data_IF_853884396361
#
_entry.id   IF_853884396361
#
_cell.length_a   1.000
_cell.length_b   1.000
_cell.length_c   1.000
_cell.angle_alpha   90.00
_cell.angle_beta   90.00
_cell.angle_gamma   90.00
#
_symmetry.space_group_name_H-M   'P 1'
#
loop_
_entity.id
_entity.type
_entity.pdbx_description
1 polymer ?
#
# COMPACT_ATOMS: atom_id res chain seq x y z
N UNK A 1 -17.21 -16.06 -23.22
CA UNK A 1 -16.11 -16.67 -22.27
C UNK A 1 -15.09 -15.14 -22.71
N UNK A 2 -14.89 -14.57 -21.83
CA UNK A 2 -14.59 -13.26 -21.63
C UNK A 2 -12.68 -13.15 -21.95
N UNK A 3 -11.91 -13.68 -22.82
CA UNK A 3 -10.87 -13.56 -23.05
C UNK A 3 -10.60 -12.08 -23.79
N UNK A 4 -11.79 -11.43 -24.12
CA UNK A 4 -11.16 -9.92 -24.84
C UNK A 4 -12.18 -8.94 -24.10
N UNK A 5 -11.96 -9.30 -22.82
CA UNK A 5 -12.24 -7.82 -21.83
C UNK A 5 -11.39 -6.74 -22.35
N UNK A 6 -11.70 -5.21 -22.49
CA UNK A 6 -11.13 -4.17 -22.15
C UNK A 6 -10.73 -4.13 -21.02
N UNK A 7 -9.66 -2.95 -20.61
CA UNK A 7 -8.48 -2.89 -19.79
C UNK A 7 -9.45 -2.13 -18.58
N UNK A 8 -10.47 -1.32 -18.59
CA UNK A 8 -11.39 -0.75 -17.62
C UNK A 8 -12.40 -2.06 -17.30
N UNK A 9 -12.95 -2.54 -17.82
CA UNK A 9 -13.60 -3.99 -17.34
C UNK A 9 -12.60 -4.63 -16.90
N UNK A 10 -11.88 -5.26 -17.04
CA UNK A 10 -10.85 -6.22 -16.17
C UNK A 10 -10.27 -5.67 -14.90
N UNK A 11 -9.85 -4.50 -14.79
CA UNK A 11 -10.02 -3.53 -13.37
C UNK A 11 -11.35 -3.91 -12.60
N UNK A 12 -12.42 -3.11 -12.97
CA UNK A 12 -13.35 -2.94 -12.43
C UNK A 12 -14.29 -4.84 -11.47
N UNK A 13 -13.69 -5.62 -12.97
CA UNK A 13 -14.07 -7.15 -12.25
C UNK A 13 -13.39 -7.45 -11.53
N UNK A 14 -11.89 -6.76 -11.15
CA UNK A 14 -10.96 -7.39 -10.33
C UNK A 14 -11.19 -6.86 -8.98
N UNK A 15 -11.58 -5.60 -9.28
CA UNK A 15 -11.71 -4.64 -7.64
C UNK A 15 -13.34 -5.15 -6.92
N UNK A 16 -13.91 -5.44 -8.09
CA UNK A 16 -15.34 -6.18 -7.51
C UNK A 16 -15.63 -7.21 -6.82
N UNK A 17 -14.07 -8.22 -7.33
CA UNK A 17 -14.05 -9.40 -7.17
C UNK A 17 -12.91 -9.41 -5.55
N UNK A 18 -12.23 -8.67 -5.38
CA UNK A 18 -10.75 -8.48 -4.01
C UNK A 18 -11.96 -7.46 -3.23
N UNK A 19 -12.80 -6.98 -3.83
CA UNK A 19 -13.81 -6.28 -2.46
C UNK A 19 -14.77 -7.30 -1.59
N UNK A 20 -15.43 -7.95 -2.61
CA UNK A 20 -16.07 -9.09 -2.53
C UNK A 20 -15.27 -9.89 -1.66
N UNK A 21 -13.90 -10.75 -2.03
CA UNK A 21 -13.67 -11.11 -0.74
C UNK A 21 -13.06 -10.86 0.50
N UNK A 22 -12.87 -9.56 0.47
CA UNK A 22 -12.32 -8.94 1.47
C UNK A 22 -13.98 -8.54 2.51
N UNK A 23 -15.01 -8.85 2.32
CA UNK A 23 -16.20 -8.60 2.52
C UNK A 23 -16.28 -9.82 3.33
N UNK A 24 -16.20 -10.48 2.15
CA UNK A 24 -16.38 -12.01 3.13
C UNK A 24 -15.40 -12.62 4.33
N UNK A 25 -14.26 -12.29 4.02
CA UNK A 25 -13.39 -12.59 5.50
C UNK A 25 -13.53 -11.74 6.08
N UNK A 26 -13.99 -10.17 5.95
CA UNK A 26 -14.02 -9.76 7.22
C UNK A 26 -15.57 -9.86 8.34
N UNK A 27 -16.68 -10.73 7.25
CA UNK A 27 -17.73 -11.28 7.85
C UNK A 27 -17.67 -12.64 8.83
N UNK A 28 -16.80 -13.12 8.24
CA UNK A 28 -16.09 -14.47 8.89
C UNK A 28 -15.45 -13.92 10.26
N UNK A 29 -14.79 -12.95 10.74
CA UNK A 29 -14.23 -12.75 11.37
C UNK A 29 -14.71 -13.34 12.75
N UNK A 30 -15.79 -13.70 12.89
CA UNK A 30 -16.33 -14.31 14.16
C UNK A 30 -15.76 -16.02 14.52
N UNK A 31 -15.11 -16.49 12.93
CA UNK A 31 -14.55 -18.09 12.70
C UNK A 31 -12.92 -18.19 12.75
N UNK A 32 -12.54 -16.86 11.73
CA UNK A 32 -11.21 -16.46 11.92
C UNK A 32 -10.19 -16.68 12.56
N UNK A 33 -10.88 -15.25 13.21
CA UNK A 33 -10.09 -14.49 14.09
C UNK A 33 -8.92 -13.92 14.17
N UNK A 34 -7.61 -14.06 14.76
CA UNK A 34 -6.67 -13.17 14.36
C UNK A 34 -5.82 -13.98 12.88
N UNK A 35 -6.77 -14.89 12.45
CA UNK A 35 -6.35 -15.05 11.04
C UNK A 35 -6.63 -14.09 9.96
N UNK A 36 -7.84 -12.75 10.16
CA UNK A 36 -8.63 -12.78 9.49
C UNK A 36 -7.64 -11.80 8.75
N UNK A 37 -6.77 -10.71 9.58
CA UNK A 37 -6.10 -9.58 8.58
C UNK A 37 -5.14 -10.65 8.08
N UNK A 38 -4.49 -11.62 7.62
CA UNK A 38 -3.39 -12.13 7.15
C UNK A 38 -4.38 -13.31 6.16
N UNK A 39 -5.28 -13.74 6.11
CA UNK A 39 -5.98 -14.05 5.09
C UNK A 39 -6.79 -12.85 3.75
N UNK A 40 -7.20 -11.58 4.92
CA UNK A 40 -7.42 -10.11 4.09
C UNK A 40 -6.60 -9.68 3.31
N UNK A 41 -5.15 -9.72 3.65
CA UNK A 41 -4.32 -9.50 3.13
C UNK A 41 -3.43 -9.93 1.48
N UNK A 42 -4.10 -11.45 1.60
CA UNK A 42 -3.67 -12.41 0.66
C UNK A 42 -4.87 -12.12 -0.53
N UNK A 43 -6.30 -11.61 -0.41
CA UNK A 43 -7.61 -11.13 -1.01
C UNK A 43 -7.36 -10.94 -2.49
N UNK A 44 -6.31 -9.63 -2.36
CA UNK A 44 -6.71 -9.03 -3.87
C UNK A 44 -5.70 -10.01 -4.76
N UNK A 45 -4.17 -10.68 -4.65
CA UNK A 45 -3.35 -11.71 -4.85
C UNK A 45 -4.87 -12.84 -5.47
N UNK A 46 -4.98 -13.52 -4.73
CA UNK A 46 -6.42 -14.39 -5.19
C UNK A 46 -7.11 -13.92 -5.86
N UNK A 47 -7.85 -12.44 -5.95
CA UNK A 47 -8.12 -11.81 -7.13
C UNK A 47 -7.71 -12.04 -8.11
N UNK A 48 -6.29 -11.57 -8.24
CA UNK A 48 -5.44 -11.92 -9.69
C UNK A 48 -5.44 -12.78 -9.93
N UNK A 49 -5.31 -13.90 -9.30
CA UNK A 49 -5.19 -15.52 -9.70
C UNK A 49 -6.73 -15.72 -10.68
N UNK A 50 -8.10 -15.60 -9.81
CA UNK A 50 -9.06 -15.82 -10.52
C UNK A 50 -9.33 -14.89 -11.92
N UNK A 51 -8.46 -13.52 -11.73
CA UNK A 51 -8.90 -12.91 -12.77
C UNK A 51 -8.10 -13.87 -14.25
N UNK A 52 -6.72 -14.22 -14.21
CA UNK A 52 -5.78 -14.87 -14.76
C UNK A 52 -6.05 -15.95 -15.37
N UNK A 53 -6.66 -17.15 -14.16
CA UNK A 53 -6.59 -18.14 -14.67
C UNK A 53 -8.42 -18.68 -15.08
N UNK A 54 -9.51 -17.92 -14.62
CA UNK A 54 -10.56 -17.95 -14.41
C UNK A 54 -11.52 -17.25 -15.62
N UNK A 55 -11.32 -15.89 -15.57
CA UNK A 55 -11.99 -15.06 -16.25
C UNK A 55 -11.40 -14.43 -17.51
N UNK A 56 -10.30 -14.46 -17.45
CA UNK A 56 -9.33 -13.67 -18.89
C UNK A 56 -8.15 -14.56 -19.67
N UNK A 57 -8.40 -15.62 -18.86
CA UNK A 57 -6.98 -16.74 -18.75
C UNK A 57 -5.95 -16.23 -19.55
N UNK A 58 -5.69 -15.30 -19.09
CA UNK A 58 -4.19 -14.66 -19.17
C UNK A 58 -2.91 -15.43 -19.03
N UNK A 59 -3.52 -15.74 -17.76
CA UNK A 59 -2.22 -16.81 -17.00
C UNK A 59 -2.11 -18.02 -17.66
N UNK A 60 -2.60 -18.42 -18.83
CA UNK A 60 -2.08 -19.46 -19.45
C UNK A 60 -0.50 -19.04 -20.66
N UNK A 61 -0.14 -17.68 -20.59
CA UNK A 61 0.90 -17.78 -21.26
C UNK A 61 1.72 -16.81 -20.05
N UNK A 62 3.13 -17.17 -20.68
CA UNK A 62 4.06 -16.29 -19.86
C UNK A 62 4.28 -14.77 -19.65
N UNK A 63 3.40 -14.04 -21.02
CA UNK A 63 3.71 -12.78 -21.55
C UNK A 63 2.32 -12.83 -20.62
N UNK A 64 1.19 -12.93 -20.48
CA UNK A 64 0.20 -12.56 -19.19
C UNK A 64 0.74 -12.36 -17.44
N UNK A 65 1.93 -13.27 -17.65
CA UNK A 65 2.42 -13.50 -15.98
C UNK A 65 3.44 -12.24 -16.39
N UNK A 66 3.83 -11.89 -17.30
CA UNK A 66 4.87 -10.56 -17.43
C UNK A 66 4.09 -9.62 -17.20
N UNK A 67 2.88 -8.94 -17.58
CA UNK A 67 1.83 -8.28 -17.14
C UNK A 67 2.39 -7.85 -15.61
N UNK A 68 2.36 -8.37 -14.63
CA UNK A 68 2.45 -7.93 -13.20
C UNK A 68 3.50 -7.81 -12.90
N UNK A 69 5.03 -7.51 -14.01
CA UNK A 69 6.20 -6.95 -13.06
C UNK A 69 6.78 -8.03 -12.08
N UNK A 70 7.00 -9.22 -11.94
CA UNK A 70 7.47 -9.96 -11.20
C UNK A 70 9.13 -9.88 -11.39
N UNK A 71 9.74 -9.13 -11.87
CA UNK A 71 11.20 -9.38 -12.08
C UNK A 71 12.15 -8.46 -11.05
N UNK A 72 13.25 -8.28 -11.29
CA UNK A 72 13.88 -7.52 -10.50
C UNK A 72 13.93 -6.50 -10.83
N UNK A 73 14.30 -5.77 -9.84
CA UNK A 73 14.77 -4.39 -9.89
C UNK A 73 15.77 -3.90 -9.85
N UNK A 74 16.55 -2.76 -9.73
CA UNK A 74 17.78 -1.90 -9.82
C UNK A 74 17.54 -1.57 -8.28
N UNK A 75 19.17 -1.70 -7.88
CA UNK A 75 19.22 -1.28 -6.50
C UNK A 75 18.59 0.28 -6.04
N UNK A 76 18.75 1.29 -6.95
CA UNK A 76 18.25 2.42 -6.34
C UNK A 76 16.58 2.60 -5.91
N UNK A 77 15.92 1.35 -6.77
CA UNK A 77 14.71 1.79 -6.30
C UNK A 77 14.54 0.53 -5.04
N UNK A 78 15.02 0.22 -4.66
CA UNK A 78 15.10 -0.58 -3.33
C UNK A 78 15.13 -0.01 -2.32
N UNK A 79 16.47 1.25 -2.46
CA UNK A 79 16.98 2.51 -1.76
C UNK A 79 15.86 3.05 -1.48
N UNK A 80 14.90 3.60 -2.51
CA UNK A 80 14.49 4.71 -2.25
C UNK A 80 12.82 4.13 -1.84
N UNK A 81 12.62 3.08 -1.70
CA UNK A 81 11.39 2.27 -1.09
C UNK A 81 11.55 1.94 0.37
N UNK A 82 13.17 1.82 0.44
CA UNK A 82 13.11 2.06 2.60
C UNK A 82 13.16 3.34 3.24
N UNK A 83 14.10 3.94 2.25
CA UNK A 83 14.18 5.27 2.72
C UNK A 83 13.36 6.12 2.72
N UNK A 84 12.01 6.47 1.62
CA UNK A 84 11.00 6.96 1.69
C UNK A 84 10.17 6.95 2.90
N UNK A 85 9.63 5.64 3.07
CA UNK A 85 8.85 5.39 4.36
C UNK A 85 9.56 5.87 5.71
N UNK A 86 10.90 5.41 5.81
CA UNK A 86 11.51 5.38 7.18
C UNK A 86 11.85 7.36 7.22
N UNK A 87 11.76 8.31 6.05
CA UNK A 87 11.27 9.69 6.41
C UNK A 87 10.56 10.06 6.63
N UNK A 88 9.33 9.47 6.04
CA UNK A 88 8.31 9.97 6.33
C UNK A 88 7.43 10.08 7.58
N UNK A 89 7.85 8.32 8.50
CA UNK A 89 7.35 8.07 9.32
C UNK A 89 8.42 8.79 10.38
N UNK A 90 9.21 8.48 10.06
CA UNK A 90 10.85 9.23 11.32
C UNK A 90 9.93 10.82 11.42
N UNK A 91 10.17 11.57 10.52
CA UNK A 91 9.39 13.15 10.49
C UNK A 91 8.08 12.88 11.51
N UNK A 92 7.55 12.77 11.15
CA UNK A 92 6.25 12.30 12.16
C UNK A 92 6.30 12.19 13.62
N UNK A 93 6.95 11.22 13.67
CA UNK A 93 7.13 10.98 15.11
C UNK A 93 8.11 12.07 15.86
N UNK A 94 9.10 12.18 14.98
CA UNK A 94 10.05 12.94 15.68
C UNK A 94 9.40 14.32 15.61
N UNK A 95 8.69 14.78 15.27
CA UNK A 95 7.40 15.95 15.14
C UNK A 95 6.37 15.76 16.34
N UNK A 96 5.98 14.56 16.89
CA UNK A 96 4.89 14.57 18.00
C UNK A 96 5.95 14.03 19.07
N UNK A 97 7.03 13.38 19.33
CA UNK A 97 8.24 13.77 20.03
C UNK A 97 8.57 15.20 20.61
N UNK A 98 9.03 15.78 19.56
CA UNK A 98 9.07 17.55 19.80
C UNK A 98 8.28 18.15 20.71
N UNK A 99 6.58 18.01 20.21
CA UNK A 99 5.62 18.39 20.78
C UNK A 99 5.33 18.00 22.04
N UNK A 100 6.13 17.39 23.18
CA UNK A 100 5.70 16.75 23.87
C UNK A 100 4.12 15.74 24.44
N UNK A 101 3.38 15.48 23.27
CA UNK A 101 2.07 14.98 23.20
C UNK A 101 2.43 13.52 23.49
N UNK A 102 3.88 13.06 23.34
CA UNK A 102 4.27 11.64 23.35
C UNK A 102 5.69 11.91 23.82
N UNK A 103 6.22 10.34 24.23
CA UNK A 103 7.80 10.59 24.26
C UNK A 103 8.49 9.23 23.70
N UNK A 104 9.87 9.40 23.35
CA UNK A 104 10.75 8.37 22.50
C UNK A 104 10.71 7.82 24.10
N UNK A 105 10.87 6.27 23.55
CA UNK A 105 11.30 5.13 24.37
C UNK A 105 12.09 4.01 23.80
N UNK A 106 13.70 3.76 24.52
CA UNK A 106 14.23 3.30 23.90
C UNK A 106 14.16 1.56 24.72
N UNK A 107 13.64 0.99 24.69
CA UNK A 107 13.67 -0.78 25.37
C UNK A 107 14.96 -1.56 25.66
N UNK A 108 15.20 -1.89 26.65
CA UNK A 108 16.80 -2.79 27.30
C UNK A 108 16.72 -3.88 26.26
N UNK A 109 17.47 -3.66 25.12
CA UNK A 109 18.34 -4.39 24.66
C UNK A 109 17.72 -4.55 23.31
N UNK A 110 16.85 -3.16 22.54
CA UNK A 110 16.49 -3.56 21.13
C UNK A 110 17.60 -3.56 20.18
N UNK A 111 18.80 -2.92 20.60
CA UNK A 111 20.14 -3.27 19.91
C UNK A 111 21.11 -4.72 19.71
N UNK A 112 20.30 -5.68 20.45
CA UNK A 112 20.80 -6.92 20.26
C UNK A 112 20.72 -7.68 19.02
N UNK A 113 21.63 -8.60 18.99
CA UNK A 113 21.83 -9.15 17.95
C UNK A 113 20.56 -9.69 17.02
N UNK A 114 19.79 -10.43 18.46
CA UNK A 114 18.85 -11.49 18.57
C UNK A 114 17.37 -10.18 18.34
N UNK A 115 17.30 -9.25 19.01
CA UNK A 115 16.55 -8.42 18.86
C UNK A 115 16.39 -7.52 17.46
N UNK A 116 17.71 -7.41 16.71
CA UNK A 116 17.29 -6.54 15.59
C UNK A 116 18.02 -8.01 14.22
N UNK A 117 17.71 -9.56 14.40
CA UNK A 117 17.39 -10.27 13.62
C UNK A 117 16.00 -10.51 13.32
N UNK A 118 15.13 -10.64 14.45
CA UNK A 118 13.69 -10.17 14.84
C UNK A 118 13.01 -9.68 14.19
N UNK A 119 13.91 -8.11 14.51
CA UNK A 119 12.97 -7.08 13.25
C UNK A 119 13.25 -6.88 12.32
N UNK A 120 14.05 -7.60 11.74
CA UNK A 120 14.43 -7.80 9.98
C UNK A 120 13.57 -8.55 9.39
N UNK A 121 13.42 -10.02 10.31
CA UNK A 121 12.95 -11.28 9.73
C UNK A 121 11.52 -11.03 10.02
N UNK A 122 11.01 -11.00 11.34
CA UNK A 122 9.71 -11.21 11.84
C UNK A 122 9.19 -10.34 11.64
N UNK A 123 9.41 -8.59 11.62
CA UNK A 123 9.02 -7.06 11.56
C UNK A 123 9.35 -7.55 10.16
N UNK A 124 10.25 -6.87 9.02
CA UNK A 124 10.14 -5.76 8.08
C UNK A 124 9.95 -7.40 7.06
N UNK A 125 10.80 -8.28 7.26
CA UNK A 125 9.98 -9.63 6.49
C UNK A 125 8.57 -10.20 6.48
N UNK A 126 7.95 -10.25 7.51
CA UNK A 126 6.69 -10.73 7.40
C UNK A 126 6.19 -9.42 6.99
N UNK A 127 6.23 -8.16 7.37
CA UNK A 127 5.24 -7.13 6.64
C UNK A 127 5.64 -7.41 4.80
N UNK A 128 6.56 -7.53 4.60
CA UNK A 128 6.50 -7.07 3.36
C UNK A 128 6.14 -8.74 2.60
N UNK A 129 5.99 -9.87 3.49
CA UNK A 129 5.46 -10.84 2.60
C UNK A 129 3.53 -10.29 2.50
N UNK A 130 3.22 -10.07 3.49
CA UNK A 130 2.29 -10.12 3.64
C UNK A 130 1.65 -8.84 2.41
N UNK A 131 2.31 -7.55 2.81
CA UNK A 131 2.59 -6.59 1.43
C UNK A 131 2.05 -7.25 0.24
N UNK A 132 3.18 -7.97 -0.16
CA UNK A 132 3.09 -8.85 -1.87
C UNK A 132 1.85 -9.28 -1.93
N UNK A 133 0.50 -9.93 -1.01
CA UNK A 133 -0.61 -10.50 -1.64
C UNK A 133 -1.42 -8.72 -2.41
N UNK A 134 -0.83 -7.62 -1.46
CA UNK A 134 -1.82 -6.74 -2.02
C UNK A 134 -1.37 -6.20 -3.11
N UNK A 135 0.25 -5.72 -3.19
CA UNK A 135 1.13 -4.96 -4.15
C UNK A 135 1.01 -5.58 -5.76
N UNK A 136 0.96 -7.38 -5.89
CA UNK A 136 0.71 -7.99 -6.74
C UNK A 136 -1.14 -7.84 -7.45
N UNK A 137 -2.00 -7.61 -6.41
CA UNK A 137 -3.06 -7.28 -7.14
C UNK A 137 -3.24 -5.68 -7.32
N UNK A 138 -2.58 -5.00 -6.55
CA UNK A 138 -3.08 -3.01 -7.11
C UNK A 138 -2.09 -2.81 -8.11
N UNK A 139 -1.00 -3.03 -7.85
CA UNK A 139 0.08 -2.54 -8.67
C UNK A 139 0.52 -3.55 -9.58
N UNK A 140 0.62 -4.53 -9.19
CA UNK A 140 0.96 -5.82 -10.59
C UNK A 140 -0.17 -5.78 -11.43
N UNK A 141 -1.62 -6.05 -11.09
CA UNK A 141 -2.46 -6.52 -12.05
C UNK A 141 -3.18 -5.08 -12.36
N UNK A 142 -3.80 -4.02 -11.09
CA UNK A 142 -4.78 -3.36 -11.23
C UNK A 142 -4.25 -2.05 -12.26
N UNK A 143 -3.20 -1.44 -11.77
CA UNK A 143 -2.52 -0.05 -11.89
C UNK A 143 -2.40 -0.14 -13.83
N UNK A 144 -1.70 -0.91 -14.51
CA UNK A 144 -1.30 -1.41 -15.61
C UNK A 144 -2.48 -0.82 -16.64
N UNK A 145 -3.86 -2.01 -16.29
CA UNK A 145 -4.78 -1.76 -16.37
C UNK A 145 -6.04 -0.36 -16.82
N UNK A 146 -5.59 0.37 -15.55
CA UNK A 146 -5.86 1.69 -15.43
C UNK A 146 -4.84 2.74 -16.43
N UNK A 147 -3.84 2.42 -16.84
CA UNK A 147 -2.68 3.73 -17.47
C UNK A 147 -3.80 3.77 -18.30
N UNK A 148 -4.29 3.39 -19.16
CA UNK A 148 -5.16 4.48 -20.69
C UNK A 148 -6.07 5.20 -19.73
N UNK A 149 -6.27 5.64 -18.58
CA UNK A 149 -6.73 7.27 -18.33
C UNK A 149 -5.61 8.39 -17.76
N UNK A 150 -4.40 7.71 -18.61
CA UNK A 150 -3.25 8.47 -18.25
C UNK A 150 -2.81 8.39 -16.70
N UNK A 151 -1.45 8.74 -16.40
CA UNK A 151 -0.53 8.15 -15.32
C UNK A 151 -0.98 8.94 -14.24
N UNK A 152 -1.15 10.22 -14.07
CA UNK A 152 -2.19 10.49 -12.83
C UNK A 152 -3.45 9.92 -12.49
N UNK A 153 -4.09 9.97 -13.08
CA UNK A 153 -5.44 9.47 -12.65
C UNK A 153 -5.37 7.60 -12.29
N UNK A 154 -4.35 7.39 -13.30
CA UNK A 154 -4.37 5.37 -12.53
C UNK A 154 -3.58 5.93 -11.68
N UNK A 155 -2.52 6.19 -10.93
CA UNK A 155 -1.90 6.15 -9.92
C UNK A 155 -3.00 6.60 -8.79
N UNK A 156 -3.46 8.02 -9.05
CA UNK A 156 -4.57 8.17 -8.35
C UNK A 156 -6.07 7.23 -7.59
N UNK A 157 -6.52 6.83 -8.51
CA UNK A 157 -7.32 5.50 -9.18
C UNK A 157 -7.32 4.21 -8.35
N UNK A 158 -5.69 4.19 -8.32
CA UNK A 158 -5.31 2.78 -8.21
C UNK A 158 -5.12 2.41 -6.44
N UNK A 159 -4.46 4.04 -5.42
CA UNK A 159 -4.36 4.02 -4.59
C UNK A 159 -6.07 4.39 -3.86
N UNK A 160 -7.10 4.87 -4.20
CA UNK A 160 -8.33 5.19 -3.72
C UNK A 160 -9.03 3.91 -4.25
N UNK A 161 -8.83 3.02 -5.13
CA UNK A 161 -9.72 1.88 -4.76
C UNK A 161 -8.73 0.69 -3.62
N UNK A 162 -7.26 1.02 -3.27
CA UNK A 162 -6.49 -0.17 -2.66
C UNK A 162 -6.75 0.45 -1.16
N UNK A 163 -7.23 1.80 -1.20
CA UNK A 163 -7.87 2.72 0.06
C UNK A 163 -8.97 2.43 0.85
N UNK A 164 -10.28 1.91 -0.28
CA UNK A 164 -11.50 1.50 -0.14
C UNK A 164 -11.50 0.21 0.31
N UNK A 165 -10.41 -0.89 -0.24
CA UNK A 165 -10.73 -1.81 -0.06
C UNK A 165 -10.15 -2.39 1.29
N UNK A 166 -9.84 -1.53 2.18
CA UNK A 166 -9.01 -1.94 3.73
C UNK A 166 -10.46 -1.59 4.75
N UNK A 167 -11.32 -0.94 4.17
CA UNK A 167 -13.05 -0.53 4.85
C UNK A 167 -13.64 -1.55 5.31
N UNK A 168 -13.59 -2.98 4.64
CA UNK A 168 -14.59 -4.13 5.21
C UNK A 168 -13.60 -4.69 6.38
N UNK A 169 -12.79 -4.56 6.47
CA UNK A 169 -11.77 -5.10 7.65
C UNK A 169 -11.72 -4.27 8.70
N UNK A 170 -11.50 -3.10 8.87
CA UNK A 170 -11.68 -1.76 9.68
C UNK A 170 -13.51 -1.63 10.18
N UNK A 171 -14.30 -1.77 9.52
CA UNK A 171 -16.02 -1.46 9.90
C UNK A 171 -16.24 -2.39 10.72
N UNK A 172 -16.01 -3.73 9.67
CA UNK A 172 -16.77 -5.15 10.12
C UNK A 172 -15.76 -6.08 11.13
N UNK A 173 -14.03 -5.77 11.83
CA UNK A 173 -13.81 -6.45 12.73
C UNK A 173 -13.14 -5.53 13.90
N UNK A 174 -13.11 -5.71 14.76
CA UNK A 174 -11.99 -5.02 15.75
C UNK A 174 -10.61 -5.10 15.67
N UNK A 175 -10.14 -5.52 14.22
CA UNK A 175 -8.39 -6.08 13.75
C UNK A 175 -8.04 -3.93 13.70
N UNK A 176 -8.27 -3.15 13.43
CA UNK A 176 -8.27 -2.24 13.46
C UNK A 176 -8.79 -1.24 14.59
N UNK A 177 -8.14 -1.07 16.09
CA UNK A 177 -8.39 -0.18 17.21
C UNK A 177 -8.80 1.06 16.98
N UNK A 178 -9.82 1.73 16.68
CA UNK A 178 -9.57 3.01 16.36
C UNK A 178 -10.64 3.90 17.80
N UNK A 179 -9.89 5.02 18.42
CA UNK A 179 -9.95 5.45 19.63
C UNK A 179 -11.09 6.94 19.07
N UNK A 180 -10.86 7.22 17.74
CA UNK A 180 -11.26 8.68 17.44
C UNK A 180 -12.53 8.22 16.80
N UNK A 181 -13.27 9.30 16.62
CA UNK A 181 -14.14 9.46 15.72
C UNK A 181 -14.14 9.09 14.07
N UNK A 182 -14.87 7.84 14.08
CA UNK A 182 -15.03 7.61 12.35
C UNK A 182 -14.93 8.93 11.35
N UNK A 183 -15.95 9.67 11.58
CA UNK A 183 -15.99 10.71 10.47
C UNK A 183 -15.10 11.86 10.01
N UNK A 184 -14.02 11.41 11.15
CA UNK A 184 -12.80 12.35 11.00
C UNK A 184 -11.53 11.48 10.85
N UNK A 185 -11.52 10.25 11.51
CA UNK A 185 -10.09 9.56 11.18
C UNK A 185 -10.40 8.59 9.54
N UNK A 186 -11.73 8.27 9.37
CA UNK A 186 -11.85 7.39 8.05
C UNK A 186 -11.57 8.35 6.99
N UNK A 187 -11.99 9.78 6.58
CA UNK A 187 -10.94 10.28 5.57
C UNK A 187 -9.55 10.57 5.37
N UNK A 188 -9.40 10.87 6.40
CA UNK A 188 -7.95 10.21 6.91
C UNK A 188 -7.07 9.10 6.43
N UNK A 189 -7.22 8.14 7.21
CA UNK A 189 -6.89 7.16 6.36
C UNK A 189 -7.00 6.81 5.20
N UNK A 190 -8.36 7.04 4.34
CA UNK A 190 -8.69 6.82 3.02
C UNK A 190 -7.58 8.14 2.17
N UNK A 191 -7.33 9.27 2.74
CA UNK A 191 -6.19 10.13 2.02
C UNK A 191 -5.45 9.58 2.06
N UNK A 192 -4.68 8.96 3.31
CA UNK A 192 -2.92 8.71 3.53
C UNK A 192 -2.98 7.39 2.73
N UNK A 193 -3.79 6.66 2.37
CA UNK A 193 -3.74 5.48 2.00
C UNK A 193 -3.20 5.47 0.24
N UNK A 194 -4.41 6.80 -0.37
CA UNK A 194 -4.52 6.83 -1.65
C UNK A 194 -3.26 7.75 -1.86
N UNK A 195 -2.59 8.43 -1.11
CA UNK A 195 -1.32 9.01 -1.21
C UNK A 195 -0.38 8.27 -1.15
N UNK A 196 0.00 7.20 -0.20
CA UNK A 196 0.95 6.27 0.15
C UNK A 196 0.69 5.20 -1.24
N UNK A 197 -0.30 5.00 -2.07
CA UNK A 197 -0.70 4.64 -2.91
C UNK A 197 -0.04 4.87 -4.44
N UNK A 198 -0.12 6.44 -4.63
CA UNK A 198 0.52 7.02 -5.24
C UNK A 198 2.51 6.64 -5.70
N UNK A 199 2.82 6.47 -4.30
CA UNK A 199 4.31 6.44 -4.07
C UNK A 199 4.57 5.27 -4.53
N UNK A 200 3.30 3.92 -4.36
CA UNK A 200 3.79 2.58 -4.62
C UNK A 200 3.66 2.49 -6.14
N UNK A 201 2.45 3.46 -6.88
CA UNK A 201 2.81 3.54 -8.06
C UNK A 201 3.42 4.15 -9.09
N UNK A 202 4.11 4.76 -8.04
CA UNK A 202 5.15 5.13 -8.68
C UNK A 202 6.54 4.40 -9.11
N UNK A 203 6.87 3.69 -7.82
CA UNK A 203 7.74 2.89 -7.77
C UNK A 203 7.75 2.18 -8.62
N UNK A 204 6.56 1.24 -8.77
CA UNK A 204 6.26 0.07 -9.68
C UNK A 204 6.03 0.55 -11.30
N UNK A 205 5.87 1.85 -11.65
CA UNK A 205 5.94 2.15 -12.98
C UNK A 205 7.77 2.86 -13.73
N UNK A 206 8.37 3.13 -12.41
CA UNK A 206 9.37 3.80 -12.60
C UNK A 206 10.21 2.15 -12.89
N UNK A 207 10.11 1.82 -11.69
CA UNK A 207 10.84 0.51 -11.79
C UNK A 207 10.95 -1.09 -12.76
N UNK A 208 9.38 -0.66 -13.30
CA UNK A 208 8.88 -1.75 -14.23
C UNK A 208 8.71 -3.12 -13.25
N UNK A 209 8.83 -3.35 -11.83
CA UNK A 209 8.88 -3.96 -11.03
C UNK A 209 8.02 -3.68 -9.92
N UNK A 210 7.07 -4.92 -9.42
CA UNK A 210 6.51 -4.86 -8.35
C UNK A 210 7.07 -4.85 -6.59
N UNK A 211 7.99 -5.35 -6.83
CA UNK A 211 8.84 -5.91 -5.94
C UNK A 211 9.17 -4.12 -5.10
N UNK A 212 9.59 -3.72 -5.75
CA UNK A 212 10.09 -1.80 -4.28
C UNK A 212 8.67 -1.47 -4.21
N UNK A 213 7.51 -1.81 -4.71
CA UNK A 213 6.04 -1.29 -4.10
C UNK A 213 6.23 -2.10 -2.68
N UNK A 214 6.62 -3.43 -3.06
CA UNK A 214 6.15 -4.39 -2.03
C UNK A 214 6.95 -4.25 -0.86
N UNK A 215 8.91 -3.82 -1.21
CA UNK A 215 9.11 -3.23 -0.16
C UNK A 215 8.53 -2.08 0.76
N UNK A 216 8.38 -1.20 0.12
CA UNK A 216 7.69 0.17 0.66
C UNK A 216 6.70 -0.02 1.24
N UNK A 217 5.53 -0.62 0.79
CA UNK A 217 4.63 -1.03 1.62
C UNK A 217 4.91 -1.73 3.00
N UNK A 218 5.87 -3.06 3.04
CA UNK A 218 5.72 -3.72 3.96
C UNK A 218 6.62 -2.51 5.04
N UNK A 219 7.59 -1.75 4.44
CA UNK A 219 8.39 -0.90 5.50
C UNK A 219 7.60 0.01 6.16
N UNK A 220 6.53 0.61 5.50
CA UNK A 220 5.51 1.40 6.22
C UNK A 220 4.59 0.80 7.05
N UNK A 221 4.57 -0.57 6.79
CA UNK A 221 3.92 -1.30 7.66
C UNK A 221 4.52 -1.95 9.45
N UNK A 222 5.64 -1.75 8.83
CA UNK A 222 7.11 -2.67 9.86
C UNK A 222 7.43 -0.91 10.77
N UNK A 223 7.69 0.07 9.92
CA UNK A 223 7.77 1.44 10.51
C UNK A 223 6.83 1.79 11.63
N UNK A 224 5.54 2.11 11.46
CA UNK A 224 4.69 2.67 12.13
C UNK A 224 4.41 1.29 13.03
N UNK A 225 4.22 0.03 13.21
CA UNK A 225 4.20 -0.87 14.60
C UNK A 225 5.94 -0.37 15.45
N UNK A 226 6.90 -0.36 14.35
CA UNK A 226 8.29 0.38 15.64
C UNK A 226 8.07 1.51 15.82
N UNK A 227 7.73 2.31 15.58
CA UNK A 227 7.33 3.90 15.79
C UNK A 227 6.94 4.51 16.71
N UNK A 228 5.40 3.38 16.65
CA UNK A 228 4.39 3.09 17.99
C UNK A 228 4.71 2.06 18.81
N UNK A 229 5.58 1.50 18.68
CA UNK A 229 6.40 0.90 19.74
C UNK A 229 7.05 1.24 20.66
N UNK A 230 7.75 2.06 20.41
CA UNK A 230 8.91 3.01 20.55
C UNK A 230 8.33 4.38 21.21
N UNK A 231 6.88 4.57 21.43
CA UNK A 231 6.31 5.60 21.73
C UNK A 231 5.17 5.74 23.11
N UNK A 232 6.06 6.44 23.88
CA UNK A 232 4.84 6.31 24.89
C UNK A 232 3.84 7.67 25.31
N UNK A 233 3.35 7.67 25.61
CA UNK A 233 1.69 8.82 25.69
C UNK A 233 0.88 8.62 26.97
N UNK A 234 0.53 9.61 27.16
CA UNK A 234 -0.67 10.46 28.30
C UNK A 234 -1.70 10.13 27.54
N UNK A 235 -1.84 10.30 26.38
CA UNK A 235 -3.35 10.52 25.30
C UNK A 235 -2.99 9.77 24.24
N UNK A 236 -3.35 8.72 24.21
CA UNK A 236 -3.82 7.89 22.64
C UNK A 236 -4.25 8.32 21.76
N UNK A 237 -5.64 9.02 22.22
CA UNK A 237 -6.30 9.75 21.15
C UNK A 237 -5.48 10.95 20.47
N UNK A 238 -4.91 11.64 21.37
CA UNK A 238 -4.56 12.64 20.64
C UNK A 238 -3.10 12.04 19.49
N UNK A 239 -2.26 10.96 20.18
CA UNK A 239 -1.58 10.31 19.33
C UNK A 239 -2.03 10.28 17.90
N UNK A 240 -3.22 9.23 17.93
CA UNK A 240 -3.83 8.89 16.84
C UNK A 240 -4.60 10.07 16.02
N UNK A 241 -4.93 11.22 16.04
CA UNK A 241 -5.23 12.10 15.61
C UNK A 241 -3.86 12.65 14.86
N UNK A 242 -3.10 12.56 15.52
CA UNK A 242 -1.07 13.33 15.32
C UNK A 242 0.10 12.22 14.10
N UNK A 243 -0.37 10.78 14.32
CA UNK A 243 0.63 10.23 13.99
C UNK A 243 0.09 8.39 13.32
N UNK A 244 0.65 7.82 12.93
CA UNK A 244 -0.52 6.07 12.36
C UNK A 244 -0.46 6.52 11.17
N UNK A 245 -1.57 5.51 10.71
CA UNK A 245 -2.44 5.89 9.48
C UNK A 245 -3.55 6.40 9.59
N UNK A 246 -3.89 7.16 10.67
CA UNK A 246 -4.82 8.09 11.22
C UNK A 246 -4.17 9.42 11.31
N UNK A 247 -2.96 9.66 11.69
CA UNK A 247 -2.69 10.96 11.81
C UNK A 247 -2.46 12.03 11.04
N UNK A 248 -3.36 13.16 11.08
CA UNK A 248 -2.99 14.30 10.21
C UNK A 248 -1.71 14.73 9.81
N UNK A 249 -0.58 14.49 10.46
CA UNK A 249 0.44 14.44 10.20
C UNK A 249 1.08 13.89 9.14
N UNK A 250 0.94 12.43 9.20
CA UNK A 250 0.86 11.40 8.17
C UNK A 250 0.41 11.89 6.57
N UNK A 251 -1.04 12.01 7.25
CA UNK A 251 -1.68 12.57 5.95
C UNK A 251 -1.00 14.20 5.29
N UNK A 252 -0.59 14.69 5.73
CA UNK A 252 0.13 16.35 5.29
C UNK A 252 1.68 15.34 4.96
N UNK A 253 2.47 14.33 5.37
CA UNK A 253 3.73 14.17 4.87
C UNK A 253 3.94 13.35 3.34
N UNK A 254 2.63 12.57 3.85
CA UNK A 254 2.27 11.50 2.59
C UNK A 254 1.84 12.28 1.16
N UNK A 255 1.06 13.69 1.33
CA UNK A 255 0.26 14.35 0.58
C UNK A 255 1.02 15.26 -0.09
N UNK A 256 1.82 15.85 0.61
CA UNK A 256 3.68 16.10 -0.02
C UNK A 256 4.11 15.71 -0.87
N UNK A 257 4.34 14.58 -0.62
CA UNK A 257 5.20 13.25 -1.10
C UNK A 257 4.21 13.52 -2.56
N UNK A 258 3.13 12.68 -2.80
CA UNK A 258 2.14 12.75 -3.61
C UNK A 258 2.56 13.57 -4.33
N UNK A 259 1.99 14.41 -4.18
CA UNK A 259 2.58 15.82 -4.66
C UNK A 259 3.83 16.23 -5.48
N UNK A 260 4.53 16.08 -5.36
CA UNK A 260 5.86 16.19 -5.86
C UNK A 260 6.11 14.92 -6.48
N UNK A 261 5.41 13.95 -6.59
CA UNK A 261 5.56 12.48 -8.08
C UNK A 261 4.49 13.10 -8.71
N UNK A 262 3.29 13.69 -8.63
CA UNK A 262 2.49 13.62 -9.40
C UNK A 262 2.84 15.05 -10.09
N UNK A 263 3.62 16.08 -9.73
CA UNK A 263 3.84 17.09 -10.26
C UNK A 263 5.27 16.86 -11.34
N UNK A 264 6.13 16.21 -11.18
CA UNK A 264 7.38 15.70 -11.66
C UNK A 264 6.95 14.90 -12.85
N UNK A 265 5.40 13.79 -12.35
CA UNK A 265 5.21 13.13 -13.92
C UNK A 265 4.32 14.19 -14.53
N UNK A 266 3.92 15.15 -14.45
CA UNK A 266 3.65 16.20 -15.39
C UNK A 266 4.26 15.94 -16.80
N UNK A 267 3.39 16.06 -18.38
CA UNK A 267 4.08 16.21 -19.31
C UNK A 267 4.46 17.67 -19.61
N UNK A 268 5.74 18.01 -19.53
CA UNK A 268 6.38 19.35 -20.39
C UNK A 268 5.48 19.62 -21.18
N UNK A 269 4.69 20.73 -20.77
CA UNK A 269 4.38 21.44 -22.03
C UNK A 269 5.64 21.88 -22.94
N UNK A 270 5.45 21.17 -23.96
CA UNK A 270 6.94 21.62 -24.85
C UNK A 270 7.82 20.70 -25.72
N UNK A 271 7.64 19.40 -25.21
CA UNK A 271 8.04 17.98 -26.05
C UNK A 271 7.20 17.28 -26.68
N UNK A 272 7.49 17.38 -28.03
CA UNK A 272 6.50 16.88 -28.92
C UNK A 272 6.21 15.24 -28.32
N UNK A 273 5.17 14.67 -28.36
CA UNK A 273 4.69 13.25 -28.77
C UNK A 273 5.65 12.17 -29.33
N UNK A 274 6.46 11.46 -28.14
CA UNK A 274 7.10 10.96 -29.11
C UNK A 274 6.37 9.27 -29.13
N UNK A 275 5.75 9.81 -30.68
CA UNK A 275 5.26 8.29 -30.86
C UNK A 275 6.03 7.14 -30.45
N UNK A 276 4.89 6.19 -29.24
CA UNK A 276 5.51 5.15 -29.23
C UNK A 276 4.84 4.38 -30.34
N UNK A 277 5.65 3.40 -31.08
CA UNK A 277 5.13 2.63 -32.04
C UNK A 277 4.12 1.57 -31.45
N UNK A 278 2.32 1.12 -32.08
CA UNK A 278 1.80 0.89 -32.09
C UNK A 278 2.59 -0.48 -32.21
N UNK A 279 2.72 -1.36 -31.20
CA UNK A 279 2.51 -2.99 -31.29
C UNK A 279 3.76 -3.61 -30.43
N UNK A 280 4.02 -3.89 -28.65
CA UNK A 280 4.33 -5.13 -27.78
C UNK A 280 3.05 -5.49 -27.17
#
# INVERSE_FOLDING_TARGET
MFTNLANSAKASVFFIIAFGLTVTVSLLYPLLGQLTPFIHMFTPMLSVLIMMLVVTRDGYSKAGWATLGLHRARLRWWLLALAGPLVVIGMVYGLVWSTGVAHAVVPDGLFTPAALASMLGSGLGLSCALAMGEEIGFRGYLLPRLMQLGTTRALLLSGLLHAIWHFPLMLLTPVYPIFGNWLIVGPIILLTLTAAGVFYGYLRLSSKSVWPATLAHGAINWFFALFAGLTVTASPLALEYLAGETGVLTLVATALGAGVILYRLRPRRGTLAIHLPAGV
#
